data_IF_241003863092
#
_entry.id   IF_241003863092
#
_cell.length_a   1.000
_cell.length_b   1.000
_cell.length_c   1.000
_cell.angle_alpha   90.00
_cell.angle_beta   90.00
_cell.angle_gamma   90.00
#
_symmetry.space_group_name_H-M   'P 1'
#
loop_
_entity.id
_entity.type
_entity.pdbx_description
1 polymer ?
#
# COMPACT_ATOMS: atom_id res chain seq x y z
N UNK A 1 -19.19 0.09 22.23
CA UNK A 1 -17.99 -0.94 21.23
C UNK A 1 -17.20 0.49 21.16
N UNK A 2 -15.57 0.27 21.17
CA UNK A 2 -14.79 1.22 21.04
C UNK A 2 -15.26 1.49 19.01
N UNK A 3 -15.10 2.69 18.98
CA UNK A 3 -15.03 3.02 17.61
C UNK A 3 -13.76 3.27 17.20
N UNK A 4 -12.89 2.29 16.42
CA UNK A 4 -11.38 2.54 16.09
C UNK A 4 -11.69 3.54 14.81
N UNK A 5 -11.62 4.52 15.10
CA UNK A 5 -11.42 5.47 13.97
C UNK A 5 -10.53 5.43 12.98
N UNK A 6 -11.01 5.15 11.81
CA UNK A 6 -10.43 4.48 10.71
C UNK A 6 -9.62 5.65 9.58
N UNK A 7 -8.80 5.15 8.75
CA UNK A 7 -8.15 6.71 8.46
C UNK A 7 -8.77 6.77 7.13
N UNK A 8 -9.24 7.97 6.72
CA UNK A 8 -10.10 8.39 5.58
C UNK A 8 -9.42 8.62 4.58
N UNK A 9 -9.48 8.37 3.32
CA UNK A 9 -9.48 8.06 2.19
C UNK A 9 -9.82 8.78 0.83
N UNK A 10 -9.80 9.42 -0.39
CA UNK A 10 -10.63 9.67 -1.23
C UNK A 10 -10.32 8.50 -2.24
N UNK A 11 -8.96 7.38 -1.78
CA UNK A 11 -9.19 6.55 -3.31
C UNK A 11 -8.84 5.58 -3.18
N UNK A 12 -9.75 5.12 -2.64
CA UNK A 12 -9.92 3.23 -1.99
C UNK A 12 -9.21 2.13 -2.85
N UNK A 13 -9.36 2.11 -3.72
CA UNK A 13 -8.76 1.99 -5.04
C UNK A 13 -7.01 1.55 -4.88
N UNK A 14 -6.36 2.88 -4.50
CA UNK A 14 -4.90 3.04 -4.19
C UNK A 14 -4.59 2.20 -2.74
N UNK A 15 -5.71 2.28 -1.76
CA UNK A 15 -5.42 1.42 -0.95
C UNK A 15 -5.24 0.02 -0.91
N UNK A 16 -6.43 -0.72 -1.69
CA UNK A 16 -6.63 -2.16 -2.17
C UNK A 16 -5.27 -2.08 -2.95
N UNK A 17 -4.55 -1.30 -3.84
CA UNK A 17 -4.06 -1.37 -4.66
C UNK A 17 -2.16 -1.75 -3.78
N UNK A 18 -1.82 -0.85 -3.11
CA UNK A 18 -1.17 -0.73 -1.75
C UNK A 18 -1.03 -2.50 -1.01
N UNK A 19 -2.16 -2.59 -0.70
CA UNK A 19 -2.14 -3.83 0.13
C UNK A 19 -2.02 -4.90 -0.89
N UNK A 20 -2.22 -4.77 -2.14
CA UNK A 20 -2.04 -6.07 -3.29
C UNK A 20 -0.46 -6.25 -3.32
N UNK A 21 0.20 -5.21 -3.78
CA UNK A 21 1.37 -4.95 -4.16
C UNK A 21 2.30 -5.29 -2.75
N UNK A 22 1.81 -4.98 -1.64
CA UNK A 22 2.68 -5.27 -0.27
C UNK A 22 2.05 -6.74 0.08
N UNK A 23 1.58 -7.55 -0.82
CA UNK A 23 1.32 -9.08 -0.28
C UNK A 23 0.94 -9.35 0.79
N UNK A 24 0.20 -8.20 1.38
CA UNK A 24 -0.93 -8.23 3.01
C UNK A 24 -2.05 -9.33 2.72
N UNK A 25 -1.74 -9.93 4.30
CA UNK A 25 -3.17 -10.68 4.50
C UNK A 25 -3.92 -10.50 5.45
N UNK A 26 -5.06 -9.99 5.53
CA UNK A 26 -6.25 -9.62 6.60
C UNK A 26 -6.96 -9.33 6.25
N UNK A 27 -8.03 -8.57 6.92
CA UNK A 27 -9.46 -7.89 6.62
C UNK A 27 -9.35 -6.20 6.56
N UNK A 28 -9.65 -6.09 5.29
CA UNK A 28 -9.98 -4.30 5.22
C UNK A 28 -11.46 -4.27 5.20
N UNK A 29 -12.06 -2.92 6.34
CA UNK A 29 -13.34 -2.80 6.53
C UNK A 29 -13.52 -1.37 6.25
N UNK A 30 -14.44 -0.91 5.47
CA UNK A 30 -14.65 0.51 4.43
C UNK A 30 -15.91 0.73 4.68
N UNK A 31 -15.78 1.76 5.80
CA UNK A 31 -17.16 2.80 5.63
C UNK A 31 -16.97 3.68 5.07
N UNK A 32 -18.21 4.12 4.42
CA UNK A 32 -18.86 5.39 3.54
C UNK A 32 -20.20 6.09 4.18
N UNK A 33 -19.98 7.69 4.26
CA UNK A 33 -21.17 8.13 4.47
C UNK A 33 -21.08 8.68 5.53
N UNK A 34 -22.46 9.22 6.20
CA UNK A 34 -22.76 9.95 7.85
C UNK A 34 -23.95 8.97 8.12
N UNK A 35 -24.43 9.01 9.16
CA UNK A 35 -25.84 8.33 9.21
C UNK A 35 -26.44 9.48 8.35
N UNK A 36 -27.81 8.78 8.21
CA UNK A 36 -28.42 7.21 8.17
C UNK A 36 -27.79 6.56 6.90
N UNK A 37 -27.32 7.26 6.38
CA UNK A 37 -26.66 6.45 4.66
C UNK A 37 -24.89 5.96 4.57
N UNK A 38 -25.54 5.31 6.37
CA UNK A 38 -23.76 4.67 6.32
C UNK A 38 -23.64 2.97 5.29
N UNK A 39 -22.87 3.18 4.99
CA UNK A 39 -22.75 1.99 3.70
C UNK A 39 -21.32 1.40 4.74
N UNK A 40 -21.19 0.01 4.67
CA UNK A 40 -20.39 -0.69 5.02
C UNK A 40 -19.63 -1.46 3.65
N UNK A 41 -18.38 -1.90 3.94
CA UNK A 41 -17.39 -3.34 2.51
C UNK A 41 -16.39 -3.57 3.83
N UNK A 42 -16.66 -4.81 3.08
CA UNK A 42 -15.31 -5.45 3.72
C UNK A 42 -14.99 -6.55 2.51
N UNK A 43 -13.52 -6.42 2.52
CA UNK A 43 -12.41 -6.80 1.79
C UNK A 43 -11.21 -7.85 2.45
N UNK A 44 -11.32 -8.82 2.05
CA UNK A 44 -10.15 -10.21 2.68
C UNK A 44 -9.51 -10.56 1.64
N UNK A 45 -7.95 -10.40 2.49
CA UNK A 45 -7.17 -10.79 1.55
C UNK A 45 -6.22 -11.71 2.15
N UNK A 46 -5.96 -12.66 1.24
CA UNK A 46 -4.54 -13.71 1.15
C UNK A 46 -3.38 -13.39 0.27
N UNK A 47 -2.16 -12.99 0.91
CA UNK A 47 -0.58 -12.98 0.30
C UNK A 47 -1.42 -11.92 -0.90
N UNK A 48 -2.23 -11.01 -0.48
CA UNK A 48 -1.81 -9.54 -1.54
C UNK A 48 -2.86 -10.15 -2.48
N UNK A 49 -3.92 -11.19 -2.42
CA UNK A 49 -5.01 -11.65 -3.33
C UNK A 49 -6.13 -11.33 -2.77
N UNK A 50 -7.33 -10.90 -3.28
CA UNK A 50 -8.51 -10.66 -2.87
C UNK A 50 -9.27 -12.01 -2.68
N UNK A 51 -9.60 -12.58 -1.73
CA UNK A 51 -10.26 -13.93 -2.04
C UNK A 51 -11.82 -13.78 -1.41
N UNK A 52 -12.50 -12.81 -0.93
CA UNK A 52 -13.75 -12.24 -0.18
C UNK A 52 -13.88 -10.98 -0.23
N UNK A 53 -14.59 -10.24 -1.22
CA UNK A 53 -15.15 -9.04 -1.15
C UNK A 53 -16.80 -9.06 -0.90
N UNK A 54 -17.27 -8.35 -0.01
CA UNK A 54 -18.51 -8.02 0.67
C UNK A 54 -19.32 -6.43 0.69
N UNK A 55 -20.43 -6.05 0.50
CA UNK A 55 -20.66 -4.59 0.52
C UNK A 55 -21.99 -4.78 1.25
N UNK A 56 -22.78 -4.57 2.35
CA UNK A 56 -24.34 -4.64 2.78
C UNK A 56 -24.72 -6.41 1.89
N UNK A 57 -25.90 -6.25 0.85
CA UNK A 57 -25.97 -7.15 0.52
C UNK A 57 -25.64 -8.13 -1.03
N UNK A 58 -24.56 -7.39 -1.65
CA UNK A 58 -23.39 -7.86 -2.27
C UNK A 58 -21.94 -8.06 -2.37
N UNK A 59 -21.93 -9.10 -2.87
CA UNK A 59 -20.74 -9.86 -2.84
C UNK A 59 -19.91 -10.40 -4.18
N UNK A 60 -18.76 -10.51 -3.73
CA UNK A 60 -17.93 -10.96 -4.90
C UNK A 60 -17.28 -9.97 -5.72
N UNK A 61 -17.67 -10.12 -6.58
CA UNK A 61 -17.37 -9.32 -8.23
C UNK A 61 -18.04 -7.52 -8.03
N UNK A 62 -19.35 -7.78 -8.12
CA UNK A 62 -20.14 -7.23 -7.73
C UNK A 62 -20.44 -6.55 -6.50
N UNK A 63 -19.89 -6.84 -5.29
CA UNK A 63 -18.88 -6.01 -4.40
C UNK A 63 -17.94 -5.34 -4.98
N UNK A 64 -17.26 -5.81 -5.42
CA UNK A 64 -15.44 -4.81 -6.19
C UNK A 64 -16.17 -3.93 -6.88
N UNK A 65 -17.23 -4.04 -7.83
CA UNK A 65 -17.72 -3.34 -9.09
C UNK A 65 -18.30 -2.12 -7.97
N UNK A 66 -18.85 -1.90 -6.97
CA UNK A 66 -19.31 -1.31 -6.43
C UNK A 66 -18.55 -0.54 -5.15
N UNK A 67 -17.69 -1.21 -5.04
CA UNK A 67 -16.62 -0.59 -4.17
C UNK A 67 -15.57 0.81 -4.99
N UNK A 68 -15.41 0.38 -6.50
CA UNK A 68 -14.96 1.13 -7.06
C UNK A 68 -15.49 2.02 -7.21
N UNK A 69 -16.65 1.96 -7.58
CA UNK A 69 -17.79 3.59 -7.49
C UNK A 69 -17.40 4.54 -5.74
N UNK A 70 -17.05 4.29 -5.01
CA UNK A 70 -16.97 4.32 -3.74
C UNK A 70 -15.86 5.55 -3.92
N UNK A 71 -16.06 7.65 -3.42
CA UNK A 71 -15.31 8.21 -3.46
C UNK A 71 -14.34 8.55 -2.18
N UNK A 72 -14.91 9.39 -1.06
CA UNK A 72 -14.59 9.62 -0.22
C UNK A 72 -15.10 8.55 1.25
N UNK A 73 -14.01 7.93 1.77
CA UNK A 73 -13.99 6.48 2.01
C UNK A 73 -13.07 6.68 3.78
N UNK A 74 -13.79 5.84 4.69
CA UNK A 74 -12.60 5.34 6.03
C UNK A 74 -12.48 4.11 6.07
N UNK A 75 -11.34 3.55 5.92
CA UNK A 75 -10.71 2.22 6.19
C UNK A 75 -10.39 1.67 7.25
N UNK A 76 -10.33 0.68 7.94
CA UNK A 76 -9.32 0.03 8.61
C UNK A 76 -8.78 -1.47 8.06
N UNK A 77 -7.52 -1.79 8.31
CA UNK A 77 -7.35 -2.70 7.92
C UNK A 77 -6.62 -3.81 9.35
N UNK A 78 -6.94 -4.94 9.46
CA UNK A 78 -6.88 -5.72 10.53
C UNK A 78 -6.01 -6.82 9.81
N UNK A 79 -4.59 -7.13 10.13
CA UNK A 79 -4.06 -8.19 9.63
C UNK A 79 -4.17 -9.22 10.49
N UNK A 80 -4.29 -10.56 9.93
CA UNK A 80 -4.39 -11.87 9.98
C UNK A 80 -3.76 -12.11 11.26
N UNK A 81 -2.20 -11.87 10.88
CA UNK A 81 -1.46 -12.24 12.15
C UNK A 81 -1.00 -11.80 13.10
N UNK A 82 -2.11 -10.78 13.59
CA UNK A 82 -2.12 -9.47 14.88
C UNK A 82 -3.22 -10.24 15.41
N UNK A 83 -4.09 -11.43 15.35
CA UNK A 83 -5.15 -12.47 15.51
C UNK A 83 -4.77 -13.46 16.85
N UNK A 84 -3.49 -14.11 15.88
CA UNK A 84 -2.68 -15.86 16.68
C UNK A 84 -1.81 -15.00 17.56
N UNK A 85 -1.56 -13.78 17.93
CA UNK A 85 -1.32 -13.66 19.40
C UNK A 85 -2.15 -13.49 20.33
N UNK A 86 -3.16 -12.89 20.37
CA UNK A 86 -3.82 -12.93 21.06
C UNK A 86 -4.32 -14.55 22.15
N UNK A 87 -4.54 -14.16 23.28
CA UNK A 87 -4.80 -15.30 24.34
C UNK A 87 -6.01 -16.10 23.56
N UNK A 88 -5.93 -17.64 23.55
CA UNK A 88 -6.68 -18.34 22.45
C UNK A 88 -7.92 -18.27 23.68
N UNK A 89 -8.75 -18.02 23.13
CA UNK A 89 -10.49 -17.90 23.38
C UNK A 89 -10.95 -18.76 22.16
N UNK A 90 -10.59 -20.21 23.11
CA UNK A 90 -11.19 -21.19 22.26
C UNK A 90 -12.54 -21.41 21.75
N UNK A 91 -13.07 -20.81 20.47
CA UNK A 91 -14.50 -21.06 20.11
C UNK A 91 -14.92 -22.02 19.94
N UNK A 92 -15.19 -23.63 20.14
CA UNK A 92 -15.17 -24.68 19.19
C UNK A 92 -16.02 -24.35 17.98
N UNK A 93 -15.97 -25.26 17.41
CA UNK A 93 -16.60 -25.11 15.96
C UNK A 93 -17.68 -26.26 16.20
N UNK A 94 -19.20 -25.30 16.31
CA UNK A 94 -20.02 -25.93 16.13
C UNK A 94 -20.76 -26.82 14.78
N UNK A 95 -20.12 -28.29 14.83
CA UNK A 95 -20.86 -28.73 13.59
C UNK A 95 -21.89 -29.03 14.34
N UNK A 96 -23.35 -28.55 12.92
CA UNK A 96 -24.90 -29.28 13.29
C UNK A 96 -25.11 -29.10 11.30
N UNK A 97 -25.27 -30.72 11.62
CA UNK A 97 -25.74 -31.64 10.01
C UNK A 97 -26.95 -31.77 9.73
N UNK A 98 -27.47 -31.89 8.83
CA UNK A 98 -28.79 -32.28 8.02
C UNK A 98 -30.06 -31.61 8.00
N UNK A 99 -30.53 -31.95 7.21
CA UNK A 99 -31.21 -32.78 6.15
C UNK A 99 -32.53 -32.42 5.21
N UNK A 100 -32.14 -32.46 3.90
CA UNK A 100 -33.40 -32.94 3.09
C UNK A 100 -34.57 -32.26 3.03
N UNK A 101 -35.68 -32.47 1.65
CA UNK A 101 -35.16 -32.79 0.13
C UNK A 101 -36.32 -32.52 -0.86
N UNK A 102 -35.89 -32.82 -2.15
CA UNK A 102 -36.56 -32.48 -3.64
C UNK A 102 -37.32 -31.12 -4.32
N UNK A 103 -36.95 -30.71 -5.02
CA UNK A 103 -37.27 -31.93 -6.93
C UNK A 103 -37.34 -30.78 -8.12
N UNK A 104 -37.70 -30.79 -9.26
CA UNK A 104 -36.41 -31.02 -10.01
C UNK A 104 -37.07 -29.46 -10.96
N UNK A 105 -36.44 -29.08 -12.06
CA UNK A 105 -35.98 -28.69 -13.44
C UNK A 105 -34.97 -28.07 -13.94
N UNK A 106 -34.90 -28.68 -15.01
CA UNK A 106 -34.95 -28.94 -16.75
C UNK A 106 -33.50 -28.23 -17.26
N UNK A 107 -32.13 -28.71 -17.57
CA UNK A 107 -31.59 -28.28 -18.50
C UNK A 107 -32.40 -26.86 -19.53
N UNK A 108 -31.05 -26.39 -20.15
CA UNK A 108 -29.91 -26.97 -21.26
C UNK A 108 -28.73 -25.98 -21.40
N UNK A 109 -28.44 -27.12 -21.92
CA UNK A 109 -26.38 -26.90 -22.85
C UNK A 109 -26.39 -25.82 -23.53
N UNK A 110 -25.07 -25.41 -23.58
CA UNK A 110 -24.40 -24.41 -24.43
C UNK A 110 -24.46 -24.45 -25.72
N UNK A 111 -24.63 -24.09 -26.69
CA UNK A 111 -24.62 -23.34 -27.62
C UNK A 111 -24.46 -22.16 -28.38
N UNK A 112 -23.38 -21.17 -28.03
CA UNK A 112 -23.27 -19.32 -29.15
C UNK A 112 -22.06 -19.90 -29.83
N UNK A 113 -22.11 -19.14 -30.99
CA UNK A 113 -20.98 -19.48 -32.08
C UNK A 113 -19.86 -18.06 -31.86
N UNK A 114 -18.69 -18.21 -32.22
CA UNK A 114 -17.73 -17.59 -32.62
C UNK A 114 -18.69 -16.53 -33.78
N UNK A 115 -17.76 -15.16 -33.64
CA UNK A 115 -17.72 -14.41 -34.79
C UNK A 115 -16.52 -13.61 -34.81
N UNK A 116 -15.73 -14.54 -35.52
CA UNK A 116 -14.45 -13.44 -36.07
C UNK A 116 -15.43 -11.88 -36.58
N UNK A 117 -14.48 -10.62 -36.38
CA UNK A 117 -14.07 -9.84 -37.54
C UNK A 117 -13.40 -8.16 -37.18
N UNK A 118 -11.81 -8.33 -38.11
CA UNK A 118 -11.60 -7.48 -38.29
C UNK A 118 -11.29 -6.25 -37.43
N UNK A 119 -10.27 -5.76 -37.64
CA UNK A 119 -9.92 -4.33 -38.22
C UNK A 119 -9.67 -3.22 -36.54
N UNK A 120 -8.53 -2.82 -36.20
CA UNK A 120 -7.67 -1.94 -37.07
C UNK A 120 -6.29 -1.81 -36.47
N UNK A 121 -5.11 -2.38 -36.13
CA UNK A 121 -3.75 -1.42 -35.85
C UNK A 121 -3.81 -0.23 -36.96
N UNK A 122 -3.54 0.91 -36.24
CA UNK A 122 -2.76 2.05 -36.84
C UNK A 122 -0.92 1.93 -36.38
N UNK A 123 -0.47 1.20 -37.60
CA UNK A 123 0.04 2.04 -38.55
C UNK A 123 1.30 2.87 -37.68
N UNK A 124 2.44 2.52 -37.89
CA UNK A 124 4.14 2.83 -37.61
C UNK A 124 4.03 4.03 -38.27
N UNK A 125 4.02 5.15 -37.81
CA UNK A 125 4.75 6.26 -38.70
C UNK A 125 6.58 6.50 -38.15
N UNK A 126 6.73 6.62 -38.98
CA UNK A 126 8.55 6.68 -38.67
C UNK A 126 8.83 8.56 -38.18
N UNK A 127 9.01 8.87 -37.69
CA UNK A 127 9.35 10.52 -37.00
C UNK A 127 11.05 10.28 -38.19
N UNK A 128 11.13 11.72 -38.38
CA UNK A 128 12.18 12.13 -38.52
C UNK A 128 13.14 12.13 -38.00
N UNK A 129 14.38 12.17 -37.74
CA UNK A 129 15.82 12.44 -37.16
C UNK A 129 15.80 13.73 -36.91
N UNK A 130 15.94 14.64 -36.25
CA UNK A 130 16.68 16.08 -36.27
C UNK A 130 18.25 15.61 -35.67
N UNK A 131 18.82 16.46 -35.98
CA UNK A 131 19.94 16.43 -35.32
C UNK A 131 20.20 17.25 -34.89
N UNK A 132 20.74 16.51 -33.09
CA UNK A 132 20.91 17.26 -31.73
C UNK A 132 22.54 18.03 -32.21
N UNK A 133 22.84 18.89 -32.23
CA UNK A 133 24.20 19.16 -31.85
C UNK A 133 24.97 19.36 -30.62
N UNK A 134 25.88 18.68 -30.21
CA UNK A 134 26.57 18.56 -29.12
C UNK A 134 27.04 19.65 -28.67
N UNK A 135 26.13 20.95 -27.85
CA UNK A 135 27.37 22.09 -27.06
C UNK A 135 27.90 21.15 -25.77
N UNK A 136 29.27 21.18 -25.94
CA UNK A 136 29.73 21.09 -24.75
C UNK A 136 29.35 21.99 -23.41
N UNK A 137 28.35 21.73 -22.90
CA UNK A 137 28.22 22.13 -21.39
C UNK A 137 29.33 22.02 -20.96
N UNK A 138 30.25 23.13 -19.72
CA UNK A 138 31.38 22.61 -19.07
C UNK A 138 30.66 21.92 -17.69
N UNK A 139 31.45 21.11 -17.04
CA UNK A 139 31.07 19.85 -16.29
C UNK A 139 31.53 20.95 -14.93
N UNK A 140 30.52 21.90 -14.89
CA UNK A 140 30.53 22.16 -13.20
C UNK A 140 30.46 20.76 -12.15
N UNK A 141 32.05 20.16 -11.73
CA UNK A 141 31.45 19.29 -10.75
C UNK A 141 31.24 19.85 -9.55
N UNK A 142 29.89 20.01 -9.09
CA UNK A 142 29.17 20.74 -7.59
C UNK A 142 29.60 19.02 -6.81
N UNK A 143 30.69 19.66 -6.26
CA UNK A 143 30.95 18.78 -4.68
C UNK A 143 29.89 18.37 -4.20
N UNK A 144 28.52 17.24 -4.39
CA UNK A 144 27.25 17.02 -3.54
C UNK A 144 28.31 16.34 -2.48
N UNK A 145 28.71 17.11 -1.38
CA UNK A 145 28.95 16.58 0.09
C UNK A 145 27.64 16.78 0.62
N UNK A 146 26.80 15.13 0.38
CA UNK A 146 25.75 14.83 0.92
C UNK A 146 26.24 14.44 2.58
N UNK A 147 25.02 14.43 3.32
CA UNK A 147 25.94 13.63 5.01
C UNK A 147 26.29 12.38 4.47
N UNK A 148 27.34 12.31 5.34
CA UNK A 148 27.73 10.82 5.18
C UNK A 148 27.81 10.44 6.67
N UNK A 149 27.99 8.97 7.11
CA UNK A 149 28.28 8.70 8.22
C UNK A 149 29.25 8.60 8.71
N UNK A 150 29.61 9.17 10.22
CA UNK A 150 30.22 9.37 10.95
C UNK A 150 31.16 8.20 11.17
N UNK A 151 30.26 7.20 11.73
CA UNK A 151 30.56 6.52 12.58
C UNK A 151 30.12 4.98 11.62
N UNK A 152 30.51 3.48 11.88
CA UNK A 152 29.94 2.07 11.46
C UNK A 152 28.65 1.95 12.19
N UNK A 153 27.61 1.37 11.04
CA UNK A 153 26.19 1.06 11.35
C UNK A 153 25.77 0.61 12.80
N UNK A 154 26.65 -0.67 13.41
CA UNK A 154 26.51 -0.64 14.65
C UNK A 154 26.35 0.32 15.79
N UNK A 155 27.86 0.78 15.82
CA UNK A 155 27.81 1.91 16.63
C UNK A 155 27.37 3.38 17.05
N UNK A 156 26.61 3.01 15.35
CA UNK A 156 25.61 4.06 15.02
C UNK A 156 24.35 3.99 15.83
N UNK A 157 23.77 2.65 15.54
CA UNK A 157 22.46 2.17 16.06
C UNK A 157 22.71 1.95 17.33
N UNK A 158 23.47 1.54 18.18
CA UNK A 158 23.79 1.60 20.02
C UNK A 158 23.82 3.02 20.22
N UNK A 159 24.39 3.73 19.50
CA UNK A 159 23.76 5.93 19.78
C UNK A 159 22.88 5.81 19.85
N UNK A 160 22.25 5.48 18.82
CA UNK A 160 20.61 5.71 18.79
C UNK A 160 19.47 5.63 19.34
N UNK A 161 19.85 4.17 20.05
CA UNK A 161 18.93 3.57 21.08
C UNK A 161 19.35 4.06 22.51
N UNK A 162 20.77 4.01 22.69
CA UNK A 162 21.09 5.34 24.44
C UNK A 162 20.64 6.66 24.06
N UNK A 163 20.27 7.32 23.30
CA UNK A 163 19.64 8.57 23.11
C UNK A 163 18.42 8.78 22.72
N UNK A 164 17.51 7.26 23.11
CA UNK A 164 16.23 7.25 22.79
C UNK A 164 15.30 8.13 21.84
N UNK A 165 15.97 7.91 20.62
CA UNK A 165 15.78 8.39 19.36
C UNK A 165 14.73 7.72 19.06
N UNK A 166 13.78 8.39 18.20
CA UNK A 166 12.77 7.72 17.72
C UNK A 166 12.56 7.06 16.31
N UNK A 167 11.97 5.81 16.41
CA UNK A 167 12.27 4.82 14.69
C UNK A 167 12.43 5.44 13.51
N UNK A 168 11.83 6.95 13.51
CA UNK A 168 12.37 7.84 12.54
C UNK A 168 13.61 7.48 12.38
N UNK A 169 14.05 8.21 13.22
CA UNK A 169 15.69 8.64 13.17
C UNK A 169 16.41 7.43 12.97
N UNK A 170 16.37 6.02 13.49
CA UNK A 170 16.75 4.80 13.20
C UNK A 170 16.76 4.72 11.27
N UNK A 171 15.41 4.58 10.97
CA UNK A 171 15.29 4.94 9.36
C UNK A 171 15.92 5.73 8.41
N UNK A 172 15.75 7.01 9.12
CA UNK A 172 16.35 7.94 8.12
C UNK A 172 18.04 7.77 8.35
N UNK A 173 18.72 6.97 9.43
CA UNK A 173 20.16 6.33 9.66
C UNK A 173 20.39 5.74 8.49
N UNK A 174 19.92 4.96 8.72
CA UNK A 174 19.76 3.74 7.63
C UNK A 174 19.99 3.96 6.06
N UNK A 175 19.20 4.98 6.18
CA UNK A 175 19.10 5.47 4.64
C UNK A 175 20.31 6.15 4.39
N UNK A 176 20.71 7.03 4.79
CA UNK A 176 22.27 7.81 4.78
C UNK A 176 23.29 7.13 4.73
N UNK A 177 23.64 6.68 3.06
CA UNK A 177 24.99 5.72 2.65
C UNK A 177 26.14 6.76 2.00
N UNK A 178 25.81 8.25 2.39
CA UNK A 178 26.97 9.04 1.78
C UNK A 178 27.08 9.45 0.56
N UNK A 179 25.94 8.85 -0.25
CA UNK A 179 25.57 9.42 -1.93
C UNK A 179 24.31 9.82 -2.01
N UNK A 180 23.66 10.31 -1.30
CA UNK A 180 22.48 10.23 -1.30
C UNK A 180 22.38 11.98 -0.74
N UNK A 181 21.65 12.75 -1.64
CA UNK A 181 21.30 13.95 -1.12
C UNK A 181 19.76 14.40 -0.61
N UNK A 182 20.23 15.25 0.48
CA UNK A 182 18.80 15.86 1.10
C UNK A 182 17.50 15.63 0.47
N UNK A 183 17.24 15.96 -0.37
CA UNK A 183 16.22 15.82 -1.29
C UNK A 183 15.95 14.76 -1.50
N UNK A 184 16.59 13.71 -2.09
CA UNK A 184 16.73 12.33 -2.11
C UNK A 184 15.99 11.55 -0.95
N UNK A 185 16.12 11.87 0.35
CA UNK A 185 16.08 11.66 1.73
C UNK A 185 14.70 11.87 1.75
N UNK A 186 14.66 13.18 1.60
CA UNK A 186 12.90 13.15 2.02
C UNK A 186 12.36 12.80 0.99
N UNK A 187 12.10 12.40 -0.40
CA UNK A 187 11.36 11.61 -1.37
C UNK A 187 11.29 10.17 -0.90
N UNK A 188 12.30 9.58 -0.36
CA UNK A 188 12.63 8.08 -0.24
C UNK A 188 11.87 8.19 1.88
N UNK A 189 11.70 9.24 2.30
CA UNK A 189 10.95 8.81 3.46
C UNK A 189 9.47 9.18 3.17
N UNK A 190 9.32 9.89 2.60
CA UNK A 190 8.05 10.43 1.92
C UNK A 190 7.17 11.68 2.93
N UNK A 191 8.24 12.28 3.84
CA UNK A 191 8.08 13.31 5.06
C UNK A 191 8.14 14.94 4.05
N UNK A 192 8.15 15.58 5.58
CA UNK A 192 8.34 17.18 4.79
C UNK A 192 9.66 17.23 4.82
N UNK A 193 10.13 18.49 4.04
CA UNK A 193 11.26 18.82 4.02
C UNK A 193 12.09 19.18 5.53
N UNK A 194 10.93 20.00 6.16
CA UNK A 194 11.60 20.35 7.36
C UNK A 194 11.83 19.20 8.86
N UNK A 195 10.48 18.10 8.87
CA UNK A 195 11.12 17.17 9.28
C UNK A 195 12.24 16.77 9.48
N UNK A 196 12.67 16.30 8.05
CA UNK A 196 14.14 15.73 7.62
C UNK A 196 14.89 16.48 7.98
N UNK A 197 14.84 17.75 7.56
CA UNK A 197 16.12 18.45 8.24
C UNK A 197 16.55 18.41 9.90
N UNK A 198 15.18 18.41 10.61
CA UNK A 198 15.00 18.53 12.02
C UNK A 198 15.83 17.06 12.61
N UNK A 199 15.49 15.89 11.93
CA UNK A 199 16.25 14.81 12.18
C UNK A 199 17.16 14.66 11.81
N UNK A 200 17.94 15.38 10.91
CA UNK A 200 19.21 14.93 10.00
C UNK A 200 20.00 15.84 10.93
N UNK A 201 19.88 17.11 11.96
CA UNK A 201 20.20 18.23 12.70
C UNK A 201 20.30 17.47 14.31
N UNK A 202 19.36 16.09 14.32
CA UNK A 202 19.51 15.48 15.60
C UNK A 202 20.63 14.10 15.68
N UNK A 203 20.33 13.83 14.25
CA UNK A 203 21.54 12.76 14.39
C UNK A 203 23.03 13.45 13.99
N UNK A 204 23.26 14.78 13.37
CA UNK A 204 24.14 15.26 13.82
C UNK A 204 25.57 15.93 15.25
N UNK A 205 24.05 16.29 15.79
CA UNK A 205 24.20 16.58 17.36
C UNK A 205 24.88 15.96 18.07
N UNK A 206 23.99 14.04 17.57
CA UNK A 206 24.68 13.42 18.61
C UNK A 206 26.07 12.58 17.61
N UNK A 207 26.73 13.22 16.81
CA UNK A 207 27.43 13.09 16.26
C UNK A 207 27.63 11.40 15.26
N UNK A 208 26.79 10.97 14.89
CA UNK A 208 26.58 9.78 14.07
C UNK A 208 26.75 10.28 12.95
N UNK A 209 26.25 11.42 12.54
CA UNK A 209 26.36 11.69 10.82
C UNK A 209 27.33 13.18 10.83
N UNK A 210 27.68 13.39 9.46
CA UNK A 210 28.60 14.60 9.23
C UNK A 210 27.89 15.15 7.86
#
# INVERSE_FOLDING_TARGET
MASRRGIATDQLMNVIQVLQLGRKTGQLSIERGEEPQREWGEITFLQGRIISAQCGQLEGQAAMDWLKTWGPCRFIFVNDIDRATGPMVNLQSSSSTSTNPSLPAIRPSVSSPLPNDTRRRPSTGPMPALPVTPTPIPSIQASHSGPQRACTPEEGLRRLAQANLSRHHRQLYLLIDGSRSVMELIRLTGRQPGEVQQLLYDLERIGIIR
#
